data_IF_188509881568
#
_entry.id   IF_188509881568
#
_cell.length_a   1.000
_cell.length_b   1.000
_cell.length_c   1.000
_cell.angle_alpha   90.00
_cell.angle_beta   90.00
_cell.angle_gamma   90.00
#
_symmetry.space_group_name_H-M   'P 1'
#
loop_
_entity.id
_entity.type
_entity.pdbx_description
1 polymer ?
#
# COMPACT_ATOMS: atom_id res chain seq x y z
N UNK A 1 1.67 -42.69 0.62
CA UNK A 1 1.09 -42.50 2.11
C UNK A 1 1.13 -41.69 2.72
N UNK A 2 0.11 -40.56 2.69
CA UNK A 2 -0.10 -39.29 3.79
C UNK A 2 -1.25 -39.76 4.02
N UNK A 3 -1.39 -39.31 5.21
CA UNK A 3 -2.28 -39.63 6.79
C UNK A 3 -3.00 -38.32 6.61
N UNK A 4 -4.44 -38.89 6.39
CA UNK A 4 -5.85 -37.48 6.36
C UNK A 4 -5.70 -37.44 8.00
N UNK A 5 -6.04 -36.05 8.58
CA UNK A 5 -6.12 -35.89 9.84
C UNK A 5 -7.69 -34.75 9.37
N UNK A 6 -8.73 -35.31 9.91
CA UNK A 6 -10.31 -34.43 9.53
C UNK A 6 -10.12 -33.54 11.06
N UNK A 7 -10.34 -32.64 10.91
CA UNK A 7 -10.62 -31.28 11.98
C UNK A 7 -12.64 -31.45 11.64
N UNK A 8 -13.19 -31.31 13.06
CA UNK A 8 -14.48 -31.00 12.74
C UNK A 8 -14.35 -30.04 13.64
N UNK A 9 -15.15 -28.51 13.16
CA UNK A 9 -15.48 -26.93 14.64
C UNK A 9 -16.72 -28.00 15.25
N UNK A 10 -17.40 -27.60 16.24
CA UNK A 10 -18.43 -27.77 16.98
C UNK A 10 -18.91 -26.09 16.71
N UNK A 11 -20.38 -25.89 16.47
CA UNK A 11 -20.69 -24.90 15.80
C UNK A 11 -21.60 -24.23 17.42
N UNK A 12 -21.51 -23.20 17.79
CA UNK A 12 -22.47 -22.37 18.68
C UNK A 12 -23.29 -21.03 17.94
N UNK A 13 -24.36 -21.58 17.93
CA UNK A 13 -25.40 -19.99 17.38
C UNK A 13 -25.52 -19.15 18.77
N UNK A 14 -24.85 -18.83 18.43
CA UNK A 14 -25.48 -17.17 19.39
C UNK A 14 -25.81 -15.78 18.08
N UNK A 15 -27.20 -15.40 18.13
CA UNK A 15 -27.43 -14.35 17.16
C UNK A 15 -27.34 -13.48 17.61
N UNK A 16 -26.56 -12.28 17.52
CA UNK A 16 -26.36 -10.54 18.19
C UNK A 16 -26.66 -9.73 16.93
N UNK A 17 -28.16 -8.89 17.08
CA UNK A 17 -28.35 -7.93 16.20
C UNK A 17 -27.95 -7.07 15.92
N UNK A 18 -27.96 -6.49 15.23
CA UNK A 18 -26.91 -5.04 14.53
C UNK A 18 -27.27 -4.30 15.43
N UNK A 19 -26.51 -3.37 15.68
CA UNK A 19 -26.18 -1.89 16.78
C UNK A 19 -26.62 -1.12 15.85
N UNK A 20 -27.43 -0.34 16.51
CA UNK A 20 -28.59 0.78 15.93
C UNK A 20 -27.07 1.96 15.69
N UNK A 21 -27.95 2.79 14.34
CA UNK A 21 -27.25 3.57 13.45
C UNK A 21 -26.20 4.90 14.01
N UNK A 22 -25.59 5.33 14.38
CA UNK A 22 -25.15 7.02 14.64
C UNK A 22 -24.60 7.48 13.48
N UNK A 23 -25.76 8.47 13.16
CA UNK A 23 -25.79 9.64 12.87
C UNK A 23 -25.27 10.71 12.98
N UNK A 24 -23.75 10.98 12.10
CA UNK A 24 -22.88 12.18 11.91
C UNK A 24 -23.55 13.38 11.79
N UNK A 25 -24.08 14.57 12.47
CA UNK A 25 -24.59 15.56 12.21
C UNK A 25 -23.39 16.37 12.21
N UNK A 26 -22.93 17.10 11.50
CA UNK A 26 -22.06 18.34 10.83
C UNK A 26 -22.56 19.42 11.70
N UNK A 27 -22.43 20.26 12.48
CA UNK A 27 -22.62 21.32 13.11
C UNK A 27 -22.04 22.31 12.20
N UNK A 28 -21.90 23.23 11.63
CA UNK A 28 -21.14 24.40 11.28
C UNK A 28 -20.62 25.46 12.63
N UNK A 29 -19.70 25.77 12.87
CA UNK A 29 -19.20 26.85 13.41
C UNK A 29 -17.74 27.30 13.50
N UNK A 30 -17.72 28.59 12.49
CA UNK A 30 -16.34 29.68 12.50
C UNK A 30 -16.24 29.92 13.63
N UNK A 31 -14.68 30.53 13.80
CA UNK A 31 -14.53 31.41 14.15
C UNK A 31 -13.26 31.76 13.55
N UNK A 32 -12.89 33.36 12.57
CA UNK A 32 -12.41 34.28 12.58
C UNK A 32 -11.03 33.86 12.61
N UNK A 33 -9.85 34.50 11.49
CA UNK A 33 -8.96 35.20 11.40
C UNK A 33 -8.16 35.41 12.73
N UNK A 34 -7.01 35.20 12.25
CA UNK A 34 -5.61 36.09 13.09
C UNK A 34 -4.44 35.47 12.79
N UNK A 35 -3.77 36.21 11.77
CA UNK A 35 -2.63 36.66 11.19
C UNK A 35 -1.17 35.55 11.68
N UNK A 36 -0.68 35.08 10.94
CA UNK A 36 0.43 34.63 10.45
C UNK A 36 1.26 34.91 9.10
N UNK A 37 2.06 35.97 9.45
CA UNK A 37 3.16 35.92 8.10
C UNK A 37 4.50 35.35 8.70
N UNK A 38 5.14 34.70 8.87
CA UNK A 38 6.33 34.40 8.37
C UNK A 38 7.17 34.25 7.40
N UNK A 39 8.15 34.99 7.01
CA UNK A 39 8.58 35.30 5.82
C UNK A 39 10.02 33.85 5.71
N UNK A 40 9.90 33.90 4.75
CA UNK A 40 11.34 33.03 4.04
C UNK A 40 12.69 33.77 4.33
N UNK A 41 13.70 33.23 4.91
CA UNK A 41 15.09 33.50 5.51
C UNK A 41 16.12 32.59 5.00
N UNK A 42 17.20 32.45 3.90
CA UNK A 42 17.97 31.93 3.73
C UNK A 42 19.17 32.71 4.80
N UNK A 43 20.03 31.51 5.47
CA UNK A 43 20.54 31.91 6.01
C UNK A 43 22.16 31.11 5.64
N UNK A 44 23.09 31.54 5.24
CA UNK A 44 24.82 30.78 5.38
C UNK A 44 25.12 31.03 7.17
N UNK A 45 25.52 30.03 7.53
CA UNK A 45 26.32 30.56 8.71
C UNK A 45 27.32 29.05 8.81
N UNK A 46 28.67 29.14 8.41
CA UNK A 46 30.10 29.32 9.20
C UNK A 46 30.08 28.85 10.24
N UNK A 47 31.11 28.07 10.13
CA UNK A 47 32.49 27.79 11.21
C UNK A 47 32.61 28.00 12.72
N UNK A 48 32.25 27.26 13.67
CA UNK A 48 32.85 27.25 14.81
C UNK A 48 32.97 25.59 15.12
N UNK A 49 34.83 25.78 15.54
CA UNK A 49 35.27 24.65 15.97
C UNK A 49 34.56 24.55 17.77
N UNK A 50 34.57 23.48 18.74
CA UNK A 50 34.61 23.13 19.83
C UNK A 50 35.83 21.87 19.94
N UNK A 51 36.91 22.18 20.52
CA UNK A 51 37.70 21.42 20.77
C UNK A 51 37.14 20.97 22.20
N UNK A 52 37.25 19.55 22.43
CA UNK A 52 37.23 18.57 23.50
C UNK A 52 38.33 18.09 24.36
N UNK A 53 39.25 18.45 25.03
CA UNK A 53 40.36 17.44 24.93
C UNK A 53 40.25 16.67 25.89
N UNK A 54 41.35 15.49 26.20
CA UNK A 54 41.13 14.32 26.86
C UNK A 54 40.46 14.09 28.33
N UNK A 55 40.06 13.77 28.81
CA UNK A 55 39.98 13.26 30.04
C UNK A 55 39.08 11.89 30.44
N UNK A 56 40.05 11.27 31.25
CA UNK A 56 39.38 10.32 32.11
C UNK A 56 38.72 8.78 32.14
N UNK A 57 39.73 7.92 32.62
CA UNK A 57 39.67 6.55 32.62
C UNK A 57 38.76 6.74 34.05
N UNK A 58 37.43 5.65 34.34
CA UNK A 58 37.36 5.27 35.25
C UNK A 58 36.65 3.92 34.93
N UNK A 59 37.02 2.76 35.46
CA UNK A 59 36.27 1.32 35.38
C UNK A 59 35.39 1.47 36.55
N UNK A 60 33.47 1.47 36.25
CA UNK A 60 32.81 0.82 37.28
C UNK A 60 31.83 0.44 36.60
N UNK A 61 31.87 -1.22 36.43
CA UNK A 61 30.74 -1.64 36.08
C UNK A 61 29.68 -1.30 35.97
N UNK A 62 28.43 -1.15 35.48
CA UNK A 62 27.15 -1.60 35.86
C UNK A 62 26.69 -2.35 34.25
N UNK A 63 25.88 -3.57 34.64
CA UNK A 63 25.37 -4.51 33.83
C UNK A 63 24.32 -3.67 33.01
N UNK A 64 24.80 -3.01 31.94
CA UNK A 64 23.51 -2.68 30.91
C UNK A 64 23.25 -3.84 29.99
N UNK A 65 21.86 -4.67 30.34
CA UNK A 65 21.21 -5.35 30.11
C UNK A 65 21.52 -5.94 28.30
N UNK A 66 21.78 -7.21 28.85
CA UNK A 66 21.74 -8.17 27.66
C UNK A 66 20.25 -8.61 27.27
N UNK A 67 19.11 -7.91 27.22
CA UNK A 67 17.40 -7.58 26.87
C UNK A 67 17.15 -7.14 25.40
N UNK A 68 17.83 -6.93 24.72
CA UNK A 68 17.44 -6.39 23.63
C UNK A 68 18.57 -7.23 22.46
N UNK A 69 19.22 -7.89 22.33
CA UNK A 69 19.42 -8.90 21.27
C UNK A 69 17.98 -9.13 20.36
N UNK A 70 17.65 -8.35 19.55
CA UNK A 70 16.87 -8.77 18.71
C UNK A 70 17.46 -10.04 17.67
N UNK A 71 16.98 -11.21 17.93
CA UNK A 71 18.11 -12.54 17.59
C UNK A 71 17.74 -11.93 15.95
N UNK A 72 18.98 -11.82 15.52
CA UNK A 72 19.63 -11.43 14.16
C UNK A 72 19.47 -12.74 13.26
N UNK A 73 18.47 -12.61 11.78
CA UNK A 73 18.13 -13.60 11.38
C UNK A 73 19.61 -13.60 9.78
N UNK A 74 19.83 -12.25 9.62
CA UNK A 74 20.53 -12.34 8.23
C UNK A 74 20.90 -10.84 7.77
N UNK A 75 21.14 -10.32 6.80
CA UNK A 75 21.44 -9.23 6.23
C UNK A 75 21.41 -9.93 4.69
N UNK A 76 20.46 -8.61 3.84
CA UNK A 76 20.49 -9.10 2.40
C UNK A 76 21.70 -7.84 2.00
N UNK A 77 22.88 -8.01 1.42
CA UNK A 77 23.49 -6.96 0.58
C UNK A 77 23.30 -6.70 -0.36
N UNK A 78 22.72 -5.10 -0.77
CA UNK A 78 21.84 -5.08 -2.33
C UNK A 78 22.76 -5.22 -3.47
N UNK A 79 24.35 -4.92 -3.21
CA UNK A 79 25.10 -5.32 -4.06
C UNK A 79 25.25 -6.64 -4.33
N UNK A 80 25.22 -7.78 -3.69
CA UNK A 80 25.51 -8.82 -3.65
C UNK A 80 23.90 -9.65 -5.05
N UNK A 81 22.88 -8.68 -4.67
CA UNK A 81 21.65 -9.22 -5.21
C UNK A 81 21.84 -8.87 -6.39
N UNK A 82 22.70 -7.42 -7.11
CA UNK A 82 22.53 -7.25 -8.11
C UNK A 82 24.11 -7.75 -9.19
N UNK A 83 25.05 -8.74 -8.32
CA UNK A 83 25.90 -9.36 -8.79
C UNK A 83 25.42 -10.32 -9.33
N UNK A 84 24.44 -11.04 -8.30
CA UNK A 84 23.99 -12.43 -8.21
C UNK A 84 23.01 -12.82 -10.04
N UNK A 85 22.68 -11.55 -10.60
CA UNK A 85 22.01 -11.45 -11.98
C UNK A 85 22.44 -12.23 -12.94
N UNK A 86 21.89 -13.61 -12.88
CA UNK A 86 21.97 -14.51 -14.37
C UNK A 86 21.93 -13.57 -15.54
N UNK A 87 22.46 -14.47 -16.78
CA UNK A 87 22.30 -13.76 -18.21
C UNK A 87 20.82 -14.16 -18.94
N UNK A 88 20.06 -14.71 -18.09
CA UNK A 88 18.87 -15.40 -18.67
C UNK A 88 17.58 -13.75 -18.30
N UNK A 89 16.77 -14.28 -19.68
CA UNK A 89 15.83 -12.94 -19.73
C UNK A 89 15.04 -12.98 -18.73
N UNK A 90 14.93 -12.12 -18.00
CA UNK A 90 14.21 -11.44 -16.61
C UNK A 90 12.63 -11.48 -17.54
N UNK A 91 11.61 -11.92 -17.51
CA UNK A 91 10.03 -12.15 -17.68
C UNK A 91 9.41 -11.49 -16.15
N UNK A 92 8.57 -10.74 -16.38
CA UNK A 92 8.11 -10.33 -15.36
C UNK A 92 6.12 -9.96 -16.54
N UNK A 93 4.96 -9.58 -15.58
CA UNK A 93 4.09 -9.95 -16.15
C UNK A 93 2.72 -9.50 -14.90
N UNK A 94 1.81 -8.63 -14.90
CA UNK A 94 0.82 -8.57 -14.29
C UNK A 94 -0.96 -8.85 -14.49
N UNK A 95 -1.43 -9.05 -14.01
CA UNK A 95 -2.60 -9.29 -13.91
C UNK A 95 -3.82 -9.33 -12.91
N UNK A 96 -4.86 -8.44 -12.96
CA UNK A 96 -5.45 -8.37 -11.90
C UNK A 96 -6.32 -9.87 -11.56
N UNK A 97 -6.80 -9.90 -10.57
CA UNK A 97 -7.50 -11.42 -10.16
C UNK A 97 -8.79 -11.19 -8.97
N UNK A 98 -8.36 -9.76 -8.32
CA UNK A 98 -10.06 -9.57 -7.64
C UNK A 98 -10.08 -8.14 -7.24
N UNK A 99 -11.36 -7.97 -6.78
CA UNK A 99 -11.45 -6.10 -6.24
C UNK A 99 -12.06 -6.30 -5.35
N UNK A 100 -11.51 -5.23 -4.37
CA UNK A 100 -12.93 -4.98 -3.02
C UNK A 100 -13.05 -3.41 -3.05
N UNK A 101 -14.13 -2.79 -2.09
CA UNK A 101 -14.19 -1.89 -2.04
C UNK A 101 -14.80 -1.35 -0.43
N UNK A 102 -13.85 -0.69 0.32
CA UNK A 102 -14.26 -0.54 2.01
C UNK A 102 -15.82 0.33 1.81
N UNK A 103 -16.50 -0.17 3.30
CA UNK A 103 -17.74 0.69 3.69
C UNK A 103 -17.35 1.07 4.84
N UNK A 104 -18.16 3.14 4.74
CA UNK A 104 -18.03 3.52 5.67
C UNK A 104 -17.94 3.48 6.69
N UNK A 105 -18.88 2.44 7.16
CA UNK A 105 -19.84 2.08 8.83
C UNK A 105 -18.51 1.18 9.73
N UNK A 106 -17.07 0.43 8.83
CA UNK A 106 -16.27 -0.33 9.22
C UNK A 106 -15.47 0.21 10.36
N UNK A 107 -14.81 -0.63 10.98
CA UNK A 107 -14.15 -0.34 12.50
C UNK A 107 -13.12 -1.21 12.27
N UNK A 108 -11.96 -1.06 13.49
CA UNK A 108 -11.08 -2.23 13.63
C UNK A 108 -11.79 -3.43 14.20
N UNK A 109 -12.24 -3.34 14.95
CA UNK A 109 -13.30 -4.74 15.11
C UNK A 109 -14.22 -5.78 13.75
N UNK A 110 -15.01 -4.44 13.07
CA UNK A 110 -15.64 -5.04 12.39
C UNK A 110 -15.37 -4.37 11.26
N UNK A 111 -15.11 -5.27 10.33
CA UNK A 111 -14.42 -4.74 8.47
C UNK A 111 -15.86 -5.12 7.49
N UNK A 112 -16.27 -3.91 6.96
CA UNK A 112 -17.05 -4.10 5.75
C UNK A 112 -16.69 -3.25 4.17
N UNK A 113 -16.81 -4.97 3.60
CA UNK A 113 -16.28 -4.77 2.50
C UNK A 113 -17.10 -5.10 1.18
N UNK A 114 -16.97 -4.39 0.13
CA UNK A 114 -17.74 -5.25 -1.03
C UNK A 114 -17.06 -5.83 -2.08
N UNK A 115 -17.78 -7.10 -2.53
CA UNK A 115 -16.58 -8.05 -3.54
C UNK A 115 -17.34 -8.89 -4.59
N UNK A 116 -17.08 -7.99 -5.83
CA UNK A 116 -16.23 -7.35 -6.62
C UNK A 116 -16.63 -6.10 -5.88
N UNK A 117 -15.25 -5.19 -5.79
CA UNK A 117 -15.33 -3.81 -5.31
C UNK A 117 -16.33 -2.78 -6.47
N UNK A 118 -16.76 -1.86 -5.82
CA UNK A 118 -17.13 -0.37 -6.90
C UNK A 118 -15.90 0.28 -6.71
N UNK A 119 -15.12 0.49 -7.97
CA UNK A 119 -14.79 1.61 -7.72
C UNK A 119 -15.14 2.95 -8.06
N UNK A 120 -15.06 4.41 -7.74
CA UNK A 120 -14.88 5.51 -8.76
C UNK A 120 -14.68 5.70 -9.97
N UNK A 121 -15.11 6.23 -10.63
CA UNK A 121 -14.92 6.46 -12.62
C UNK A 121 -14.42 7.75 -12.52
N UNK A 122 -13.26 7.60 -13.50
CA UNK A 122 -12.56 8.85 -13.56
C UNK A 122 -13.62 9.72 -14.45
N UNK A 123 -14.07 10.86 -14.54
CA UNK A 123 -14.81 11.79 -14.86
C UNK A 123 -14.19 13.56 -14.64
N UNK A 124 -13.22 13.66 -15.13
CA UNK A 124 -12.86 15.24 -14.98
C UNK A 124 -13.97 15.91 -15.31
N UNK A 125 -14.30 16.97 -14.87
CA UNK A 125 -15.06 18.27 -15.31
C UNK A 125 -14.95 18.79 -16.38
N UNK A 126 -15.89 19.31 -16.88
CA UNK A 126 -16.26 20.18 -18.13
C UNK A 126 -15.75 21.22 -17.93
N UNK A 127 -15.33 22.02 -16.72
CA UNK A 127 -15.38 23.15 -16.49
C UNK A 127 -13.71 23.78 -16.84
N UNK A 128 -13.48 24.53 -17.35
CA UNK A 128 -12.01 24.92 -17.40
C UNK A 128 -11.31 24.83 -16.21
N UNK A 129 -10.10 24.20 -16.52
CA UNK A 129 -8.99 23.44 -15.58
C UNK A 129 -8.80 24.81 -14.68
N UNK A 130 -8.38 26.22 -14.81
CA UNK A 130 -8.06 27.39 -14.27
C UNK A 130 -9.24 28.19 -12.92
N UNK A 131 -10.44 27.45 -13.32
CA UNK A 131 -11.83 27.84 -12.52
C UNK A 131 -11.87 26.62 -11.09
N UNK A 132 -11.08 25.88 -11.13
CA UNK A 132 -10.79 24.57 -10.51
C UNK A 132 -10.46 24.79 -9.04
N UNK A 133 -11.49 24.96 -8.20
CA UNK A 133 -10.41 25.00 -6.65
C UNK A 133 -10.52 23.90 -5.98
N UNK A 134 -9.01 23.49 -5.63
CA UNK A 134 -9.11 22.31 -4.73
C UNK A 134 -8.81 23.12 -3.36
N UNK A 135 -9.81 21.88 -2.49
CA UNK A 135 -9.05 22.39 -1.09
C UNK A 135 -8.61 21.42 -0.02
N UNK A 136 -7.75 21.69 0.31
CA UNK A 136 -6.95 21.63 1.54
C UNK A 136 -7.56 20.06 2.43
N UNK A 137 -7.96 18.98 1.97
CA UNK A 137 -8.62 17.75 3.09
C UNK A 137 -7.55 16.63 3.68
N UNK A 138 -8.40 16.25 5.11
CA UNK A 138 -7.59 15.78 5.79
C UNK A 138 -7.53 14.05 4.79
N UNK A 139 -7.05 13.33 4.84
CA UNK A 139 -6.61 11.83 4.80
C UNK A 139 -8.20 11.03 4.84
N UNK A 140 -8.87 10.81 4.22
CA UNK A 140 -10.27 10.07 4.40
C UNK A 140 -9.63 9.04 5.54
N UNK A 141 -10.95 8.29 5.81
CA UNK A 141 -10.77 7.09 6.76
C UNK A 141 -10.03 6.30 6.54
N UNK A 142 -9.10 5.72 7.70
CA UNK A 142 -7.87 4.57 7.11
C UNK A 142 -8.66 3.76 6.58
N UNK A 143 -7.89 2.67 5.82
CA UNK A 143 -8.37 1.02 5.25
C UNK A 143 -8.34 0.62 6.09
N UNK A 144 -10.21 0.26 6.58
CA UNK A 144 -10.06 -0.60 7.71
C UNK A 144 -9.75 -2.15 7.78
N UNK A 145 -9.69 -2.54 6.49
CA UNK A 145 -9.18 -4.00 6.35
C UNK A 145 -7.99 -4.57 6.92
N UNK A 146 -7.15 -3.04 6.90
CA UNK A 146 -6.15 -3.24 8.01
C UNK A 146 -5.56 -3.96 8.90
N UNK A 147 -7.36 -3.87 9.85
CA UNK A 147 -6.80 -4.18 11.07
C UNK A 147 -7.24 -5.88 10.96
N UNK A 148 -8.15 -6.13 10.15
CA UNK A 148 -8.01 -7.76 9.79
C UNK A 148 -7.34 -8.08 9.66
N UNK A 149 -6.83 -7.45 8.43
CA UNK A 149 -4.90 -8.46 7.67
C UNK A 149 -4.30 -8.66 8.95
N UNK A 150 -3.60 -7.37 9.90
CA UNK A 150 -2.93 -7.69 10.94
C UNK A 150 -3.31 -8.35 11.54
N UNK A 151 -4.34 -9.55 12.04
CA UNK A 151 -4.80 -10.59 12.56
C UNK A 151 -4.72 -11.77 11.29
N UNK A 152 -4.80 -11.55 10.30
CA UNK A 152 -5.31 -12.57 9.31
C UNK A 152 -4.57 -12.21 7.85
N UNK A 153 -3.69 -12.07 7.53
CA UNK A 153 -2.65 -11.24 6.06
C UNK A 153 -2.71 -12.16 5.32
N UNK A 154 -3.05 -13.15 5.08
CA UNK A 154 -3.54 -14.07 3.98
C UNK A 154 -4.94 -14.09 3.33
N UNK A 155 -6.14 -14.15 4.65
CA UNK A 155 -7.63 -14.46 4.52
C UNK A 155 -8.39 -13.61 3.70
N UNK A 156 -8.05 -12.46 3.98
CA UNK A 156 -8.66 -11.45 3.16
C UNK A 156 -8.21 -11.29 1.77
N UNK A 157 -7.31 -11.78 1.15
CA UNK A 157 -7.24 -11.76 -0.27
C UNK A 157 -7.56 -13.10 -0.77
N UNK A 158 -7.68 -14.44 0.04
CA UNK A 158 -8.17 -15.61 0.00
C UNK A 158 -9.72 -15.40 -0.69
N UNK A 159 -10.52 -14.60 0.23
CA UNK A 159 -12.17 -14.49 -0.02
C UNK A 159 -12.02 -13.37 -0.98
N UNK A 160 -11.01 -12.13 -1.45
CA UNK A 160 -11.65 -11.92 -2.22
C UNK A 160 -11.45 -12.18 -3.50
N UNK A 161 -10.25 -12.86 -3.55
CA UNK A 161 -9.84 -13.42 -4.88
C UNK A 161 -11.17 -14.96 -5.16
N UNK A 162 -11.36 -15.42 -4.16
CA UNK A 162 -12.36 -16.41 -4.19
C UNK A 162 -13.44 -16.64 -4.57
N UNK A 163 -13.86 -14.91 -4.19
CA UNK A 163 -15.37 -14.42 -4.94
C UNK A 163 -15.46 -14.36 -6.74
N UNK A 164 -13.95 -13.38 -6.91
CA UNK A 164 -13.78 -12.63 -8.03
C UNK A 164 -12.78 -14.01 -9.34
N UNK A 165 -12.16 -14.61 -8.70
CA UNK A 165 -11.11 -15.89 -9.57
C UNK A 165 -11.73 -16.96 -9.35
N UNK A 166 -12.62 -17.39 -9.03
CA UNK A 166 -12.61 -18.92 -8.26
C UNK A 166 -12.03 -20.28 -8.63
N UNK A 167 -11.79 -20.40 -9.45
CA UNK A 167 -10.54 -21.17 -10.24
C UNK A 167 -8.89 -20.90 -9.75
N UNK A 168 -8.94 -19.98 -8.78
CA UNK A 168 -7.45 -19.79 -8.85
C UNK A 168 -6.99 -20.48 -7.66
N UNK A 169 -5.58 -20.63 -8.33
CA UNK A 169 -4.68 -21.74 -7.24
C UNK A 169 -3.71 -21.11 -7.01
N UNK A 170 -4.02 -21.10 -5.34
CA UNK A 170 -2.97 -20.68 -4.43
C UNK A 170 -1.64 -21.41 -4.13
N UNK A 171 -1.54 -22.53 -4.69
CA UNK A 171 -0.34 -23.45 -4.41
C UNK A 171 0.89 -22.89 -4.96
N UNK A 172 0.80 -22.16 -6.55
CA UNK A 172 1.62 -21.72 -7.01
C UNK A 172 2.35 -20.35 -6.43
N UNK A 173 1.25 -20.22 -5.23
CA UNK A 173 1.51 -18.58 -4.76
C UNK A 173 3.10 -18.91 -3.88
N UNK A 174 3.80 -17.52 -3.79
CA UNK A 174 4.99 -17.57 -2.90
C UNK A 174 4.73 -16.78 -2.00
N UNK A 175 4.46 -15.06 -2.04
CA UNK A 175 3.84 -14.08 -1.66
C UNK A 175 2.77 -13.44 -1.98
N UNK A 176 2.37 -12.65 -0.38
CA UNK A 176 1.08 -11.74 -0.29
C UNK A 176 1.61 -10.88 0.08
N UNK A 177 1.34 -9.64 -0.64
CA UNK A 177 1.88 -8.37 -0.62
C UNK A 177 1.41 -7.55 -0.91
N UNK A 178 1.56 -5.85 -0.59
CA UNK A 178 1.03 -4.73 -0.66
C UNK A 178 2.17 -4.22 -2.09
N UNK A 179 1.37 -3.53 -2.73
CA UNK A 179 2.22 -2.53 -3.67
C UNK A 179 3.20 -1.86 -2.99
N UNK A 180 2.96 -0.71 -1.70
CA UNK A 180 3.58 -0.22 -1.15
C UNK A 180 5.14 -0.87 -0.88
N UNK A 181 4.73 -2.24 -0.28
CA UNK A 181 5.78 -2.89 0.21
C UNK A 181 7.18 -2.66 -0.88
N UNK A 182 6.42 -3.07 -2.36
CA UNK A 182 7.65 -3.64 -3.39
C UNK A 182 8.01 -2.25 -3.83
N UNK A 183 7.14 -1.24 -3.90
CA UNK A 183 7.62 0.16 -3.98
C UNK A 183 9.08 0.54 -3.34
N UNK A 184 8.94 0.26 -2.06
CA UNK A 184 9.81 0.35 -0.97
C UNK A 184 11.39 -0.58 -1.37
N UNK A 185 11.21 -1.55 -1.50
CA UNK A 185 12.59 -2.45 -2.26
C UNK A 185 12.68 -2.01 -3.25
N UNK A 186 12.16 -1.34 -4.79
CA UNK A 186 12.16 -1.08 -5.48
C UNK A 186 13.11 0.42 -5.06
N UNK A 187 12.67 1.07 -4.07
CA UNK A 187 13.81 2.40 -3.58
C UNK A 187 14.85 2.10 -3.02
N UNK A 188 15.26 1.04 -2.06
CA UNK A 188 16.20 0.35 -1.68
C UNK A 188 17.33 0.58 -2.84
N UNK A 189 16.77 -0.58 -3.66
CA UNK A 189 17.52 -1.37 -4.99
C UNK A 189 17.85 -0.04 -6.05
N UNK A 190 16.94 1.21 -5.80
CA UNK A 190 17.59 2.50 -6.72
C UNK A 190 18.37 3.09 -6.09
N UNK A 191 18.42 2.98 -5.15
CA UNK A 191 18.84 4.28 -3.95
C UNK A 191 20.70 4.09 -4.23
N UNK A 192 21.37 3.67 -5.08
CA UNK A 192 22.63 3.25 -5.46
C UNK A 192 23.21 4.21 -6.54
N UNK A 193 22.32 4.86 -7.27
CA UNK A 193 22.00 5.91 -8.21
C UNK A 193 22.35 7.56 -7.75
N UNK A 194 22.62 7.42 -6.10
CA UNK A 194 22.62 8.72 -5.65
C UNK A 194 23.12 8.52 -4.41
N UNK A 195 24.36 8.17 -3.59
CA UNK A 195 24.47 7.87 -2.50
C UNK A 195 24.66 9.48 -1.19
N UNK A 196 24.12 10.33 -1.69
CA UNK A 196 24.19 11.64 -1.27
C UNK A 196 22.36 12.24 -0.95
N UNK A 197 21.51 11.16 -1.41
CA UNK A 197 20.49 11.38 -0.98
C UNK A 197 19.59 10.56 -0.25
N UNK A 198 19.39 10.90 0.86
CA UNK A 198 18.61 10.01 2.10
C UNK A 198 17.23 9.89 1.75
N UNK A 199 17.08 8.58 1.40
CA UNK A 199 16.23 8.05 1.31
C UNK A 199 15.33 8.11 2.62
N UNK A 200 13.56 7.73 2.17
CA UNK A 200 12.94 7.16 3.03
C UNK A 200 12.90 6.04 3.77
N UNK A 201 13.69 5.50 4.91
CA UNK A 201 13.46 4.47 5.58
C UNK A 201 12.46 3.72 5.78
N UNK A 202 12.72 2.00 6.07
CA UNK A 202 11.31 1.68 5.93
C UNK A 202 11.78 0.05 6.68
N UNK A 203 10.66 0.17 7.41
CA UNK A 203 10.34 -1.43 8.46
C UNK A 203 8.98 -2.56 7.50
N UNK A 204 8.81 -3.26 7.53
CA UNK A 204 7.65 -4.14 7.64
C UNK A 204 8.09 -5.44 8.13
N UNK A 205 6.82 -6.33 8.86
CA UNK A 205 7.06 -7.56 9.12
C UNK A 205 6.54 -8.65 8.08
N UNK A 206 7.50 -9.84 8.10
CA UNK A 206 7.14 -10.61 6.65
C UNK A 206 7.00 -12.21 7.49
N UNK A 207 6.04 -12.45 7.37
CA UNK A 207 5.60 -14.17 7.52
C UNK A 207 6.24 -15.38 7.02
N UNK A 208 6.97 -15.74 6.92
CA UNK A 208 7.93 -16.62 6.17
C UNK A 208 6.61 -18.21 5.78
N UNK A 209 7.49 -18.49 4.25
CA UNK A 209 6.03 -19.25 4.00
C UNK A 209 6.09 -20.69 5.43
N UNK A 210 4.77 -21.09 5.67
CA UNK A 210 4.79 -22.68 6.53
C UNK A 210 3.51 -23.31 5.90
N UNK A 211 3.55 -24.63 5.82
CA UNK A 211 2.74 -25.77 5.82
C UNK A 211 2.37 -25.71 4.44
N UNK A 212 2.87 -24.52 3.26
CA UNK A 212 2.70 -24.70 1.89
C UNK A 212 1.64 -23.12 1.88
N UNK A 213 1.61 -22.61 3.06
CA UNK A 213 0.92 -21.43 2.59
C UNK A 213 2.20 -20.40 2.05
N UNK A 214 1.25 -19.28 1.27
CA UNK A 214 2.20 -17.90 0.86
C UNK A 214 2.72 -17.68 1.81
N UNK A 215 4.09 -16.83 1.79
CA UNK A 215 4.57 -15.91 2.72
C UNK A 215 3.80 -14.73 2.90
N UNK A 216 4.06 -14.03 3.63
CA UNK A 216 2.73 -12.91 3.85
C UNK A 216 3.28 -11.89 4.77
N UNK A 217 3.46 -10.71 3.52
CA UNK A 217 3.85 -9.15 4.55
C UNK A 217 2.89 -8.70 5.11
N UNK A 218 2.95 -8.80 6.35
CA UNK A 218 1.66 -8.15 7.37
C UNK A 218 1.84 -6.25 7.36
N UNK A 219 0.89 -5.96 7.33
CA UNK A 219 0.32 -4.72 6.75
C UNK A 219 0.93 -3.67 8.03
N UNK A 220 2.28 -2.94 7.99
CA UNK A 220 2.61 -2.49 8.75
C UNK A 220 2.21 -0.96 8.88
N UNK A 221 1.07 -0.40 9.65
CA UNK A 221 0.70 1.53 9.68
C UNK A 221 1.74 1.83 9.40
N UNK A 222 2.28 2.91 8.59
CA UNK A 222 2.85 4.24 8.45
C UNK A 222 2.13 4.94 9.12
N UNK A 223 2.22 6.16 10.31
CA UNK A 223 1.82 7.08 10.23
C UNK A 223 2.07 8.42 9.00
N UNK A 224 0.86 7.91 8.36
CA UNK A 224 0.47 9.48 7.86
C UNK A 224 0.64 10.61 8.71
N UNK A 225 1.20 11.34 8.43
CA UNK A 225 0.53 12.79 9.82
C UNK A 225 -0.29 13.30 8.60
N UNK A 226 -1.35 13.80 9.48
CA UNK A 226 -2.57 13.50 8.93
C UNK A 226 -2.64 15.32 8.39
N UNK A 227 -1.86 15.21 7.33
CA UNK A 227 -1.59 16.95 6.40
C UNK A 227 -2.62 17.09 5.93
N UNK A 228 -3.65 18.00 5.59
CA UNK A 228 -4.54 18.60 5.16
C UNK A 228 -3.56 18.68 3.43
N UNK A 229 -3.91 17.85 2.14
CA UNK A 229 -3.52 17.86 1.26
C UNK A 229 -4.57 18.39 0.14
N UNK A 230 -4.43 18.63 -0.54
CA UNK A 230 -5.17 18.77 -2.27
C UNK A 230 -5.34 17.60 -2.92
N UNK A 231 -4.29 16.45 -2.49
CA UNK A 231 -4.68 15.78 -3.47
C UNK A 231 -5.84 14.66 -3.20
N UNK A 232 -6.33 14.92 -2.33
CA UNK A 232 -7.85 14.42 -1.96
C UNK A 232 -9.11 14.84 -2.30
N UNK A 233 -9.27 16.26 -2.40
CA UNK A 233 -9.88 17.07 -3.13
C UNK A 233 -9.63 17.07 -4.97
N UNK A 234 -8.30 16.84 -5.62
CA UNK A 234 -8.34 16.21 -6.48
C UNK A 234 -9.08 15.03 -7.21
N UNK A 235 -8.67 14.25 -6.08
CA UNK A 235 -9.39 12.72 -6.64
C UNK A 235 -10.54 12.65 -7.09
N UNK A 236 -11.79 13.20 -5.33
CA UNK A 236 -12.94 13.67 -5.59
C UNK A 236 -13.62 14.36 -6.63
N UNK A 237 -12.84 15.46 -7.19
CA UNK A 237 -13.08 16.40 -8.48
C UNK A 237 -12.79 15.67 -9.40
N UNK A 238 -11.81 14.68 -9.56
CA UNK A 238 -11.66 14.15 -10.83
C UNK A 238 -12.56 12.79 -11.17
N UNK A 239 -13.24 12.41 -9.89
CA UNK A 239 -14.23 11.28 -10.11
C UNK A 239 -15.54 11.52 -10.30
N UNK A 240 -16.38 10.50 -10.45
CA UNK A 240 -17.81 10.33 -10.25
C UNK A 240 -18.31 9.07 -9.03
N UNK A 241 -18.61 9.23 -7.74
CA UNK A 241 -19.19 7.67 -7.33
C UNK A 241 -20.29 7.27 -8.05
N UNK A 242 -19.95 5.94 -8.71
CA UNK A 242 -21.22 5.26 -9.11
C UNK A 242 -22.65 5.25 -8.48
N UNK A 243 -23.62 5.68 -8.77
CA UNK A 243 -24.81 5.57 -7.80
C UNK A 243 -25.36 4.41 -6.69
N UNK A 244 -25.43 4.91 -6.21
CA UNK A 244 -25.87 3.89 -4.89
C UNK A 244 -24.34 3.01 -3.74
N UNK A 245 -23.58 3.74 -4.90
CA UNK A 245 -22.01 3.50 -3.68
C UNK A 245 -21.64 4.58 -2.79
N UNK A 246 -22.48 5.88 -2.55
CA UNK A 246 -22.10 6.96 -1.65
C UNK A 246 -21.02 6.56 -0.54
N UNK A 247 -21.59 5.43 0.15
CA UNK A 247 -20.86 4.93 1.28
C UNK A 247 -19.94 4.14 1.35
N UNK A 248 -19.68 3.66 0.11
CA UNK A 248 -18.13 2.93 -0.60
C UNK A 248 -16.78 4.06 -0.61
N UNK A 249 -15.74 3.71 -0.12
CA UNK A 249 -14.73 4.47 0.21
C UNK A 249 -13.47 3.37 0.13
N UNK A 250 -12.48 4.10 -0.70
CA UNK A 250 -11.28 3.10 -1.25
C UNK A 250 -11.35 2.20 -1.69
N UNK A 251 -11.15 1.71 -3.08
CA UNK A 251 -11.03 0.67 -3.90
C UNK A 251 -10.06 -0.34 -3.93
N UNK A 252 -9.52 -1.18 -3.94
CA UNK A 252 -8.63 -2.19 -4.01
C UNK A 252 -8.53 -3.33 -4.98
N UNK A 253 -7.36 -3.45 -5.57
CA UNK A 253 -7.20 -4.76 -6.94
C UNK A 253 -6.31 -5.69 -6.02
N UNK A 254 -6.25 -7.28 -6.42
CA UNK A 254 -5.36 -8.10 -6.30
C UNK A 254 -4.98 -8.14 -7.52
N UNK A 255 -3.89 -8.35 -7.67
CA UNK A 255 -3.37 -8.99 -9.00
C UNK A 255 -2.00 -9.88 -8.67
N UNK A 256 -1.99 -10.79 -9.51
CA UNK A 256 -1.10 -11.76 -9.79
C UNK A 256 0.49 -11.25 -10.59
N UNK A 257 1.56 -10.83 -9.79
CA UNK A 257 2.67 -10.78 -9.80
C UNK A 257 3.59 -11.51 -10.62
N UNK A 258 3.93 -12.11 -11.85
CA UNK A 258 4.72 -13.16 -12.29
C UNK A 258 6.52 -11.99 -12.19
N UNK A 259 7.34 -12.50 -11.20
CA UNK A 259 8.46 -11.72 -11.33
C UNK A 259 9.72 -12.68 -11.26
N UNK A 260 10.29 -13.39 -12.49
CA UNK A 260 10.82 -14.30 -12.61
C UNK A 260 10.24 -15.79 -12.31
N UNK A 261 10.68 -16.43 -11.69
CA UNK A 261 10.08 -17.62 -10.84
C UNK A 261 9.43 -17.53 -9.63
N UNK A 262 9.12 -16.47 -9.29
CA UNK A 262 8.01 -15.91 -8.24
C UNK A 262 6.75 -15.78 -8.71
N UNK A 263 5.67 -16.09 -8.08
CA UNK A 263 3.96 -15.92 -8.15
C UNK A 263 4.11 -15.05 -6.84
N UNK A 264 3.81 -13.14 -7.01
CA UNK A 264 3.51 -12.58 -6.00
C UNK A 264 1.94 -12.16 -6.48
N UNK A 265 1.06 -12.52 -5.48
CA UNK A 265 -0.11 -11.32 -5.08
C UNK A 265 -0.23 -10.34 -4.52
N UNK A 266 -0.42 -9.11 -5.38
CA UNK A 266 0.29 -8.05 -4.90
C UNK A 266 -1.19 -7.17 -4.47
N UNK A 267 -1.37 -6.53 -3.61
CA UNK A 267 -2.65 -5.50 -3.27
C UNK A 267 -2.64 -3.85 -3.68
N UNK A 268 -3.36 -3.62 -4.39
CA UNK A 268 -2.78 -1.97 -4.38
C UNK A 268 -4.53 -1.07 -4.16
N UNK A 269 -4.41 0.09 -3.93
CA UNK A 269 -5.24 1.08 -4.18
C UNK A 269 -5.27 1.07 -5.50
N UNK A 270 -6.17 1.44 -6.06
CA UNK A 270 -6.83 2.16 -6.99
C UNK A 270 -7.66 3.39 -7.37
N UNK A 271 -7.39 4.53 -8.12
CA UNK A 271 -8.00 5.52 -7.49
C UNK A 271 -9.23 5.66 -8.72
N UNK A 272 -9.47 5.40 -9.84
CA UNK A 272 -10.17 4.92 -10.21
C UNK A 272 -10.19 4.10 -11.69
N UNK A 273 -11.42 3.95 -12.39
CA UNK A 273 -11.59 3.34 -13.63
C UNK A 273 -12.06 4.43 -14.99
N UNK A 274 -11.77 4.22 -16.02
CA UNK A 274 -12.50 4.82 -17.06
C UNK A 274 -13.60 4.41 -17.42
N UNK A 275 -14.34 5.05 -18.01
CA UNK A 275 -16.03 4.78 -18.06
C UNK A 275 -16.31 4.30 -18.84
N UNK A 276 -16.60 3.33 -18.38
CA UNK A 276 -17.21 2.17 -19.63
C UNK A 276 -17.72 0.35 -18.78
N UNK A 277 -17.89 0.46 -17.54
CA UNK A 277 -18.26 -0.75 -17.00
C UNK A 277 -19.70 -0.55 -16.14
N UNK A 278 -19.56 0.51 -15.24
CA UNK A 278 -20.81 0.31 -14.15
C UNK A 278 -21.79 1.55 -14.73
N UNK A 279 -22.45 1.34 -15.60
CA UNK A 279 -23.54 2.82 -15.82
C UNK A 279 -25.01 2.48 -15.29
N UNK A 280 -25.38 0.93 -14.85
CA UNK A 280 -25.95 0.18 -13.83
C UNK A 280 -25.68 0.51 -11.90
N UNK A 281 -26.35 1.40 -11.71
CA UNK A 281 -26.02 1.83 -9.95
C UNK A 281 -25.72 0.55 -9.08
N UNK A 282 -25.47 0.88 -7.93
CA UNK A 282 -25.53 -0.59 -7.61
C UNK A 282 -26.13 -0.83 -6.29
N UNK A 283 -26.85 -1.46 -5.95
CA UNK A 283 -28.18 -1.60 -4.53
C UNK A 283 -26.92 -2.26 -3.61
N UNK A 284 -26.64 -1.81 -2.81
CA UNK A 284 -26.28 -2.04 -1.33
C UNK A 284 -27.48 -2.73 -0.23
N UNK A 285 -27.86 -3.64 0.36
CA UNK A 285 -28.72 -3.60 0.59
C UNK A 285 -28.65 -3.90 2.50
N UNK A 286 -28.94 -3.57 3.88
CA UNK A 286 -28.64 -3.90 4.96
C UNK A 286 -28.93 -5.12 5.18
N UNK A 287 -29.33 -6.50 4.56
CA UNK A 287 -29.81 -7.38 4.62
C UNK A 287 -29.12 -8.04 3.75
N UNK A 288 -27.96 -8.01 3.07
CA UNK A 288 -26.86 -8.66 2.06
C UNK A 288 -25.71 -8.80 2.68
N UNK A 289 -25.46 -8.81 3.66
CA UNK A 289 -24.39 -8.60 4.37
C UNK A 289 -23.57 -9.99 4.96
N UNK A 290 -22.93 -10.82 4.55
CA UNK A 290 -22.37 -12.06 5.20
C UNK A 290 -21.35 -11.88 6.28
N UNK A 291 -21.27 -12.67 6.90
CA UNK A 291 -20.46 -12.27 8.57
C UNK A 291 -19.50 -13.65 7.77
N UNK A 292 -18.08 -13.33 8.52
CA UNK A 292 -17.34 -13.83 8.35
C UNK A 292 -16.59 -14.04 9.57
N UNK A 293 -16.78 -15.21 10.38
CA UNK A 293 -15.94 -15.14 11.77
C UNK A 293 -14.53 -16.04 11.79
N UNK A 294 -13.68 -14.78 11.88
CA UNK A 294 -12.16 -15.58 12.36
C UNK A 294 -11.96 -15.53 13.33
N UNK A 295 -12.68 -15.24 14.46
CA UNK A 295 -11.85 -15.36 16.05
C UNK A 295 -11.92 -13.72 16.22
N UNK A 296 -10.77 -12.74 16.50
CA UNK A 296 -10.23 -11.67 16.64
C UNK A 296 -10.74 -10.29 16.48
N UNK A 297 -11.33 -10.85 14.89
CA UNK A 297 -11.53 -9.33 13.85
C UNK A 297 -13.00 -10.11 13.15
N UNK A 298 -13.82 -9.41 13.26
CA UNK A 298 -14.90 -9.80 12.10
C UNK A 298 -14.59 -8.91 10.36
N UNK A 299 -14.99 -9.78 9.58
CA UNK A 299 -15.39 -9.15 7.88
C UNK A 299 -16.96 -9.24 7.90
N UNK A 300 -17.28 -8.09 7.45
CA UNK A 300 -18.73 -8.52 6.64
C UNK A 300 -18.46 -8.58 4.89
N UNK A 301 -19.03 -9.61 4.40
CA UNK A 301 -18.79 -9.49 2.83
C UNK A 301 -20.22 -9.51 2.60
N UNK A 302 -20.07 -8.06 1.53
CA UNK A 302 -21.84 -7.73 0.24
C UNK A 302 -21.34 -8.37 -1.10
N UNK A 303 -22.34 -9.02 -2.18
CA UNK A 303 -21.59 -8.36 -3.31
C UNK A 303 -22.72 -7.76 -4.15
N UNK A 304 -22.25 -6.90 -4.64
CA UNK A 304 -22.55 -5.68 -5.37
C UNK A 304 -21.50 -4.89 -6.53
N UNK A 305 -20.49 -5.17 -6.62
CA UNK A 305 -20.10 -4.98 -8.04
C UNK A 305 -19.68 -5.64 -8.93
N UNK A 306 -19.06 -5.77 -10.20
CA UNK A 306 -18.75 -6.54 -11.43
C UNK A 306 -17.00 -5.87 -11.30
N UNK A 307 -16.77 -7.44 -11.13
CA UNK A 307 -14.91 -7.94 -11.48
C UNK A 307 -14.95 -7.66 -13.03
N UNK A 308 -13.77 -6.79 -13.38
CA UNK A 308 -13.39 -7.12 -15.09
C UNK A 308 -11.83 -7.59 -15.22
N UNK A 309 -10.83 -8.08 -14.98
CA UNK A 309 -9.57 -8.18 -14.92
C UNK A 309 -9.19 -7.40 -15.94
N UNK A 310 -9.76 -6.99 -17.21
CA UNK A 310 -8.90 -5.84 -18.06
C UNK A 310 -9.74 -4.41 -17.88
N UNK A 311 -10.32 -4.12 -17.17
CA UNK A 311 -10.79 -3.02 -16.59
C UNK A 311 -9.33 -1.94 -16.55
N UNK A 312 -9.77 -0.68 -17.79
CA UNK A 312 -8.63 0.57 -17.63
C UNK A 312 -8.80 1.15 -16.11
N UNK A 313 -7.53 1.60 -15.83
CA UNK A 313 -7.45 1.98 -14.41
C UNK A 313 -6.60 2.83 -14.49
N UNK A 314 -6.95 4.06 -13.85
CA UNK A 314 -6.33 5.67 -13.45
C UNK A 314 -5.63 5.88 -12.15
N UNK A 315 -4.73 5.96 -12.44
CA UNK A 315 -3.85 6.23 -10.57
C UNK A 315 -3.95 8.13 -11.27
N UNK A 316 -4.38 8.72 -9.83
CA UNK A 316 -4.41 9.87 -9.34
C UNK A 316 -3.68 10.78 -8.84
N UNK A 317 -2.81 11.66 -9.68
CA UNK A 317 -1.57 12.48 -8.91
C UNK A 317 -2.31 14.11 -8.41
N UNK A 318 -1.69 14.63 -7.18
CA UNK A 318 -1.86 16.52 -7.33
C UNK A 318 -0.41 16.94 -6.98
N UNK A 319 0.01 17.43 -7.80
CA UNK A 319 2.04 18.35 -7.43
C UNK A 319 1.34 20.03 -7.90
N UNK A 320 2.15 20.40 -7.28
CA UNK A 320 2.41 21.52 -7.27
C UNK A 320 2.76 22.32 -8.41
N UNK A 321 2.81 23.34 -9.18
CA UNK A 321 3.10 23.61 -10.44
C UNK A 321 5.08 24.45 -9.61
N UNK A 322 5.50 24.07 -8.73
CA UNK A 322 6.38 24.69 -7.85
C UNK A 322 7.67 23.24 -8.18
N UNK A 323 6.94 22.39 -8.07
CA UNK A 323 7.05 20.71 -8.49
C UNK A 323 7.38 20.49 -9.65
N UNK A 324 8.28 20.84 -10.42
CA UNK A 324 7.88 20.41 -12.25
C UNK A 324 8.50 18.86 -12.22
N UNK A 325 9.09 18.24 -11.44
CA UNK A 325 8.92 17.15 -11.83
C UNK A 325 8.37 16.41 -11.16
N UNK A 326 7.30 15.39 -12.37
CA UNK A 326 6.24 14.46 -11.44
C UNK A 326 6.72 13.75 -11.17
N UNK A 327 8.31 12.73 -11.07
CA UNK A 327 8.11 11.85 -10.20
C UNK A 327 8.33 11.18 -11.33
N UNK A 328 8.35 10.69 -12.23
CA UNK A 328 7.50 9.67 -13.19
C UNK A 328 7.96 8.40 -12.89
N UNK A 329 9.18 8.09 -12.28
CA UNK A 329 9.87 7.17 -12.05
C UNK A 329 9.18 6.24 -10.92
N UNK A 330 8.92 7.04 -10.10
CA UNK A 330 8.44 6.69 -8.94
C UNK A 330 6.58 6.09 -8.98
N UNK A 331 6.06 6.81 -10.07
CA UNK A 331 4.78 6.95 -10.40
C UNK A 331 4.53 5.88 -11.31
N UNK A 332 5.59 5.65 -12.44
CA UNK A 332 6.06 4.36 -13.20
C UNK A 332 5.80 2.71 -12.29
N UNK A 333 6.83 2.78 -10.98
CA UNK A 333 6.24 1.68 -9.92
C UNK A 333 5.45 1.73 -9.49
N UNK A 334 4.62 2.52 -9.12
CA UNK A 334 3.09 3.09 -8.63
C UNK A 334 1.99 1.92 -9.48
N UNK A 335 2.01 2.40 -11.07
CA UNK A 335 1.24 2.05 -12.07
C UNK A 335 1.29 0.70 -12.27
N UNK A 336 2.98 0.20 -12.54
CA UNK A 336 2.96 -1.11 -12.94
C UNK A 336 2.76 -2.37 -11.76
N UNK A 337 2.84 -1.63 -10.60
CA UNK A 337 3.03 -2.86 -9.44
C UNK A 337 1.28 -2.52 -9.06
N UNK A 338 0.57 -1.79 -9.28
CA UNK A 338 -1.25 -1.68 -8.88
C UNK A 338 -1.71 -2.06 -10.47
N UNK A 339 -1.18 -2.45 -11.22
CA UNK A 339 -2.08 -2.86 -12.33
C UNK A 339 -2.89 -1.76 -13.25
N UNK A 340 -1.71 -0.51 -13.44
CA UNK A 340 -2.86 1.35 -13.46
C UNK A 340 -2.33 1.01 -14.74
N UNK A 341 -3.27 1.74 -16.18
CA UNK A 341 -3.25 1.48 -17.29
C UNK A 341 -2.52 3.22 -17.79
N UNK A 342 -3.41 3.71 -16.94
CA UNK A 342 -3.17 5.60 -16.95
C UNK A 342 -2.86 6.54 -15.71
N UNK A 343 -2.29 7.57 -16.09
CA UNK A 343 -1.51 8.68 -15.01
C UNK A 343 -2.31 9.64 -15.11
N UNK A 344 -3.16 10.43 -14.39
CA UNK A 344 -3.80 11.80 -14.35
C UNK A 344 -3.13 12.71 -13.59
N UNK A 345 -2.27 14.00 -13.58
CA UNK A 345 -1.51 14.42 -12.80
C UNK A 345 -2.10 16.09 -13.03
N UNK A 346 -2.92 16.60 -11.84
CA UNK A 346 -3.20 17.81 -11.49
C UNK A 346 -2.14 18.55 -10.96
N UNK A 347 -2.33 20.03 -12.25
CA UNK A 347 -0.59 20.68 -11.77
C UNK A 347 -1.82 21.92 -11.09
N UNK A 348 -1.54 22.08 -9.90
CA UNK A 348 -2.13 23.51 -9.13
C UNK A 348 -1.24 23.92 -8.55
N UNK A 349 -1.84 25.59 -8.03
CA UNK A 349 -1.19 26.38 -7.70
C UNK A 349 -2.20 26.82 -6.80
N UNK A 350 -1.22 26.57 -5.26
CA UNK A 350 -2.31 27.14 -4.49
C UNK A 350 -3.56 26.56 -3.84
N UNK A 351 -3.93 25.59 -4.56
CA UNK A 351 -5.39 25.22 -4.75
C UNK A 351 -5.81 25.21 -6.11
N UNK A 352 -6.12 26.19 -6.56
CA UNK A 352 -5.86 26.28 -8.07
C UNK A 352 -5.44 25.42 -9.18
N UNK A 353 -6.47 24.48 -9.65
CA UNK A 353 -6.05 23.19 -10.81
C UNK A 353 -5.29 24.12 -11.69
N UNK A 354 -4.51 24.29 -12.64
CA UNK A 354 -4.28 24.61 -13.38
C UNK A 354 -3.61 24.01 -15.39
N UNK A 355 -3.23 23.09 -14.57
CA UNK A 355 -3.60 21.69 -15.31
C UNK A 355 -3.77 20.40 -15.13
N UNK A 356 -4.70 19.64 -15.73
CA UNK A 356 -4.40 18.05 -16.07
C UNK A 356 -3.73 17.27 -16.97
N UNK A 357 -2.39 16.62 -16.66
CA UNK A 357 -2.02 16.10 -17.98
C UNK A 357 -1.78 14.73 -17.63
N UNK A 358 -2.40 13.79 -18.71
CA UNK A 358 -2.86 12.55 -18.70
C UNK A 358 -1.48 11.92 -19.36
N UNK A 359 -1.45 10.53 -18.81
CA UNK A 359 -0.19 9.88 -19.55
C UNK A 359 -0.55 8.31 -19.54
N UNK A 360 0.10 7.48 -20.27
CA UNK A 360 -0.35 5.73 -20.62
C UNK A 360 0.95 5.59 -19.69
N UNK A 361 0.90 4.23 -19.21
CA UNK A 361 2.08 3.45 -18.45
C UNK A 361 2.93 3.61 -19.71
N UNK A 362 3.00 3.59 -20.61
CA UNK A 362 4.20 3.52 -21.71
C UNK A 362 4.78 4.61 -21.96
N UNK A 363 3.85 5.99 -21.57
CA UNK A 363 4.39 7.38 -21.61
C UNK A 363 4.98 7.60 -20.42
N UNK A 364 4.47 7.04 -19.03
CA UNK A 364 5.36 7.31 -17.92
C UNK A 364 6.41 6.38 -18.09
N UNK A 365 6.73 4.92 -18.49
CA UNK A 365 7.60 4.27 -18.44
C UNK A 365 8.84 5.47 -19.32
N UNK A 366 8.44 5.49 -20.64
CA UNK A 366 9.37 6.35 -21.46
C UNK A 366 10.11 7.70 -20.87
N UNK A 367 9.14 8.03 -19.92
CA UNK A 367 9.29 9.70 -18.87
C UNK A 367 10.69 8.86 -17.25
N UNK A 368 10.25 7.55 -17.38
CA UNK A 368 11.00 7.21 -15.63
C UNK A 368 12.38 7.30 -15.83
N UNK A 369 13.11 7.13 -17.37
CA UNK A 369 14.43 7.28 -17.44
C UNK A 369 15.48 6.36 -16.44
N UNK A 370 15.11 4.81 -16.54
CA UNK A 370 15.49 4.01 -15.15
C UNK A 370 15.69 2.88 -16.46
N UNK A 371 16.81 1.82 -15.89
CA UNK A 371 16.94 0.64 -16.45
C UNK A 371 15.47 -0.32 -15.60
N UNK A 372 14.15 -0.83 -16.35
CA UNK A 372 13.40 -1.02 -16.21
C UNK A 372 13.22 -2.31 -16.07
N UNK A 373 14.15 -3.37 -17.04
CA UNK A 373 14.17 -4.57 -16.81
C UNK A 373 15.05 -4.92 -15.70
N UNK A 374 16.53 -3.95 -15.62
CA UNK A 374 17.16 -4.81 -14.83
C UNK A 374 16.57 -4.70 -13.45
N UNK A 375 15.75 -3.47 -13.34
CA UNK A 375 15.02 -3.42 -11.56
C UNK A 375 14.07 -4.18 -11.03
N UNK A 376 13.35 -4.98 -12.06
CA UNK A 376 12.24 -6.31 -11.76
C UNK A 376 13.05 -7.12 -11.63
N UNK A 377 14.39 -7.21 -12.55
CA UNK A 377 15.27 -8.60 -12.03
C UNK A 377 16.19 -8.27 -10.65
N UNK A 378 16.33 -7.39 -10.40
CA UNK A 378 17.02 -7.13 -8.72
C UNK A 378 15.94 -7.36 -8.11
N UNK A 379 14.54 -6.70 -8.34
CA UNK A 379 13.58 -6.90 -7.67
C UNK A 379 12.79 -8.49 -7.25
N UNK A 380 13.12 -9.29 -8.03
CA UNK A 380 12.52 -10.65 -8.08
C UNK A 380 14.26 -11.50 -7.22
N UNK A 381 15.38 -11.30 -7.41
CA UNK A 381 16.26 -11.60 -6.88
C UNK A 381 16.36 -11.26 -5.12
N UNK A 382 16.08 -10.18 -5.12
CA UNK A 382 15.75 -9.64 -3.31
C UNK A 382 15.06 -10.26 -3.11
N UNK A 383 13.57 -10.31 -3.21
CA UNK A 383 12.26 -11.35 -2.97
C UNK A 383 13.08 -12.81 -2.63
N UNK A 384 13.58 -13.17 -3.64
CA UNK A 384 13.80 -15.01 -3.41
C UNK A 384 14.89 -14.91 -2.11
N UNK A 385 15.56 -14.05 -1.66
CA UNK A 385 16.61 -14.23 -0.97
C UNK A 385 16.16 -13.50 0.65
N UNK A 386 15.09 -12.84 0.26
CA UNK A 386 14.13 -12.40 1.80
C UNK A 386 13.33 -13.34 2.08
N UNK A 387 12.44 -14.40 1.34
CA UNK A 387 11.88 -15.27 1.59
C UNK A 387 12.35 -16.55 1.99
N UNK A 388 14.23 -16.81 1.57
CA UNK A 388 14.81 -17.98 1.53
C UNK A 388 15.21 -17.68 3.49
N UNK A 389 15.75 -16.16 3.37
CA UNK A 389 15.95 -16.20 4.96
C UNK A 389 15.27 -15.95 5.75
N UNK A 390 13.83 -16.08 5.31
CA UNK A 390 12.60 -15.84 6.18
C UNK A 390 11.72 -17.05 6.84
N UNK A 391 12.03 -18.19 5.44
CA UNK A 391 11.29 -19.45 5.39
C UNK A 391 11.38 -19.77 6.71
N UNK A 392 10.10 -20.79 7.30
CA UNK A 392 9.38 -20.85 8.22
C UNK A 392 9.45 -19.94 9.97
N UNK A 393 9.58 -18.86 9.65
CA UNK A 393 9.99 -17.84 10.86
C UNK A 393 9.19 -16.76 10.51
N UNK A 394 8.92 -15.97 11.65
CA UNK A 394 8.35 -14.27 11.83
C UNK A 394 9.89 -13.91 11.27
N UNK A 395 9.62 -12.31 10.66
CA UNK A 395 10.72 -11.84 10.66
C UNK A 395 10.26 -9.97 10.46
N UNK A 396 10.91 -9.82 10.76
CA UNK A 396 10.99 -8.26 10.36
C UNK A 396 12.27 -7.59 9.21
N UNK A 397 11.71 -6.91 8.09
CA UNK A 397 12.90 -6.54 7.29
C UNK A 397 12.87 -4.80 7.51
N UNK A 398 13.93 -4.58 8.05
CA UNK A 398 14.66 -2.84 8.04
C UNK A 398 15.71 -2.77 7.22
N UNK A 399 15.31 -1.27 7.00
CA UNK A 399 16.16 -0.28 6.06
C UNK A 399 15.95 0.79 6.66
N UNK A 400 17.54 1.74 7.06
CA UNK A 400 17.98 2.82 7.67
C UNK A 400 17.69 3.79 6.37
N UNK A 401 17.65 3.72 5.28
CA UNK A 401 17.75 4.59 3.99
C UNK A 401 18.60 5.19 3.68
N UNK A 402 19.81 4.86 4.07
CA UNK A 402 21.43 4.86 3.32
C UNK A 402 22.15 3.45 3.16
N UNK A 403 21.87 2.93 4.34
CA UNK A 403 22.98 1.45 4.12
C UNK A 403 22.80 1.27 2.48
N UNK A 404 23.57 0.24 2.32
CA UNK A 404 23.71 -1.13 0.97
C UNK A 404 22.91 -1.97 1.55
N UNK A 405 22.72 -2.26 2.63
CA UNK A 405 22.10 -3.73 3.04
C UNK A 405 20.45 -3.02 4.16
N UNK A 406 19.86 -4.48 3.58
CA UNK A 406 18.57 -4.47 4.25
C UNK A 406 19.09 -5.90 5.76
N UNK A 407 18.19 -5.60 7.06
CA UNK A 407 18.42 -6.48 8.00
C UNK A 407 17.22 -7.05 7.93
N UNK A 408 17.66 -8.35 8.06
CA UNK A 408 16.13 -9.25 8.62
C UNK A 408 16.67 -9.62 9.80
N UNK A 409 15.15 -9.66 10.83
CA UNK A 409 15.28 -9.40 12.30
C UNK A 409 14.33 -10.72 12.83
N UNK A 410 14.44 -11.07 13.98
CA UNK A 410 13.57 -12.43 14.31
C UNK A 410 12.40 -11.49 14.61
N UNK A 411 10.99 -11.58 14.37
CA UNK A 411 9.78 -11.73 15.50
C UNK A 411 9.65 -11.90 16.12
N UNK A 412 9.56 -12.09 17.53
CA UNK A 412 9.11 -12.68 18.81
C UNK A 412 7.44 -12.54 18.32
N UNK A 413 6.71 -13.69 18.98
CA UNK A 413 5.39 -13.26 18.61
C UNK A 413 4.93 -12.65 19.83
N UNK A 414 4.44 -11.66 19.41
CA UNK A 414 3.73 -10.88 20.77
C UNK A 414 2.59 -11.67 21.42
N UNK A 415 2.52 -12.69 21.52
CA UNK A 415 1.26 -13.38 21.73
C UNK A 415 2.04 -15.04 22.64
N UNK A 416 3.43 -14.86 22.64
CA UNK A 416 4.04 -16.14 23.43
C UNK A 416 4.68 -15.95 25.21
#
# INVERSE_FOLDING_TARGET
MRRQYRYTPAINHGSRGLPERYVWHSDGGSPSDKNNRYGSSSGRGDSSSFDVGPGDLSPTGKRLNLARAATYIGVVDRQQTIDGLGKEPFEWSIKAIGSYSCHRNSTASDTYIVIPGVPPLYTPPSTAEGDIELEKKLEGPEDVLMHYDLSYPLRAAQRVIEKCTPDFDWSNVDLVTNRGTLCDLLRFIGALTSPNQKSKPFEFPLNGAINGEPATVEWSYRHHASYREYKNSFKMTMTTTPPGSEALYRHHRFSMLKLGNLNVVVRAEVDALVKEAQSGGVELSDDGWEFCDEGRCAVWTQKAGVFDPNDTTVELKCRTLKCPRAGFKAAYYQMALGDSDKLAVGRHQEGHLVKVEEFTLAEVKAKATDDINKRWAQLGSLLEELLDLSYGKLSTIVWNGKSSKLIVKARRNEWD
#
